data_IF_858757778246
#
_entry.id   IF_858757778246
#
_cell.length_a   1.000
_cell.length_b   1.000
_cell.length_c   1.000
_cell.angle_alpha   90.00
_cell.angle_beta   90.00
_cell.angle_gamma   90.00
#
_symmetry.space_group_name_H-M   'P 1'
#
loop_
_entity.id
_entity.type
_entity.pdbx_description
1 polymer ?
#
# COMPACT_ATOMS: atom_id res chain seq x y z
N UNK A 1 10.60 -41.08 20.81
CA UNK A 1 10.22 -39.66 20.94
C UNK A 1 9.32 -39.52 19.39
N UNK A 2 8.20 -39.61 19.11
CA UNK A 2 7.15 -38.97 18.05
C UNK A 2 7.65 -37.86 17.21
N UNK A 3 8.31 -37.96 16.20
CA UNK A 3 8.21 -36.71 14.86
C UNK A 3 7.00 -35.89 15.18
N UNK A 4 7.27 -34.52 15.09
CA UNK A 4 5.98 -34.10 14.78
C UNK A 4 6.09 -33.96 13.21
N UNK A 5 5.08 -34.76 12.95
CA UNK A 5 4.66 -34.21 11.56
C UNK A 5 4.13 -33.19 11.14
N UNK A 6 4.77 -32.19 11.22
CA UNK A 6 4.44 -31.18 10.09
C UNK A 6 3.21 -31.55 8.90
N UNK A 7 2.41 -31.41 9.57
CA UNK A 7 1.39 -31.79 7.91
C UNK A 7 1.18 -31.00 6.91
N UNK A 8 1.84 -31.20 5.67
CA UNK A 8 2.33 -30.63 4.61
C UNK A 8 1.01 -30.20 4.22
N UNK A 9 1.07 -29.11 3.70
CA UNK A 9 -0.79 -28.53 3.06
C UNK A 9 -1.29 -29.73 2.00
N UNK A 10 -1.92 -30.21 2.26
CA UNK A 10 -2.46 -31.35 0.89
C UNK A 10 -2.77 -30.64 -0.06
N UNK A 11 -2.75 -31.41 -1.41
CA UNK A 11 -2.98 -31.08 -2.76
C UNK A 11 -4.58 -30.71 -2.81
N UNK A 12 -5.31 -31.42 -2.13
CA UNK A 12 -6.93 -30.09 -2.10
C UNK A 12 -6.89 -28.96 -1.62
N UNK A 13 -6.03 -28.26 -0.47
CA UNK A 13 -6.28 -27.44 0.48
C UNK A 13 -5.60 -26.32 -0.32
N UNK A 14 -4.28 -27.19 -1.04
CA UNK A 14 -3.20 -26.01 -1.69
C UNK A 14 -4.50 -25.58 -3.49
N UNK A 15 -5.10 -26.13 -3.93
CA UNK A 15 -6.02 -25.71 -4.75
C UNK A 15 -6.97 -24.88 -4.23
N UNK A 16 -7.46 -24.91 -3.40
CA UNK A 16 -8.55 -24.04 -2.55
C UNK A 16 -7.67 -22.78 -2.64
N UNK A 17 -6.63 -22.68 -1.99
CA UNK A 17 -5.94 -21.24 -1.84
C UNK A 17 -6.28 -21.10 -3.03
N UNK A 18 -5.04 -21.20 -4.11
CA UNK A 18 -5.28 -21.09 -5.17
C UNK A 18 -6.24 -20.20 -6.12
N UNK A 19 -7.54 -21.23 -6.10
CA UNK A 19 -8.42 -21.06 -6.16
C UNK A 19 -9.33 -19.42 -5.64
N UNK A 20 -8.67 -18.98 -4.86
CA UNK A 20 -8.90 -17.44 -3.42
C UNK A 20 -7.66 -16.70 -4.34
N UNK A 21 -7.36 -17.44 -4.33
CA UNK A 21 -5.72 -16.44 -4.78
C UNK A 21 -6.11 -15.67 -6.13
N UNK A 22 -6.98 -16.79 -7.33
CA UNK A 22 -7.11 -15.95 -8.53
C UNK A 22 -5.51 -16.98 -9.30
N UNK A 23 -4.86 -17.33 -8.63
CA UNK A 23 -3.65 -17.81 -9.27
C UNK A 23 -3.47 -19.26 -9.15
N UNK A 24 -2.95 -19.86 -10.26
CA UNK A 24 -2.36 -21.05 -10.39
C UNK A 24 -0.74 -21.35 -10.50
N UNK A 25 -0.28 -22.03 -9.60
CA UNK A 25 1.36 -22.33 -9.64
C UNK A 25 1.27 -23.46 -10.52
N UNK A 26 2.73 -23.04 -11.08
CA UNK A 26 2.90 -24.34 -11.95
C UNK A 26 4.29 -24.52 -10.84
N UNK A 27 4.90 -23.96 -9.88
CA UNK A 27 5.67 -24.99 -9.05
C UNK A 27 5.06 -24.55 -7.39
N UNK A 28 4.01 -25.79 -7.37
CA UNK A 28 3.26 -25.35 -5.74
C UNK A 28 4.15 -25.54 -4.69
N UNK A 29 5.76 -25.94 -4.83
CA UNK A 29 6.62 -25.74 -3.81
C UNK A 29 7.08 -24.42 -3.17
N UNK A 30 6.96 -23.68 -4.26
CA UNK A 30 7.13 -22.12 -3.90
C UNK A 30 5.65 -21.32 -2.95
N UNK A 31 4.70 -21.72 -3.51
CA UNK A 31 3.28 -21.58 -2.69
C UNK A 31 3.25 -21.93 -1.21
N UNK A 32 3.97 -23.69 -1.34
CA UNK A 32 3.69 -24.46 0.77
C UNK A 32 5.12 -23.50 1.41
N UNK A 33 6.55 -22.71 0.39
CA UNK A 33 7.11 -22.28 0.98
C UNK A 33 6.64 -20.89 1.68
N UNK A 34 5.99 -20.47 0.54
CA UNK A 34 5.71 -19.23 1.29
C UNK A 34 4.52 -19.30 2.67
N UNK A 35 3.81 -20.34 2.50
CA UNK A 35 3.35 -21.15 3.95
C UNK A 35 3.57 -21.24 4.99
N UNK A 36 4.90 -21.57 4.77
CA UNK A 36 5.95 -22.29 5.60
C UNK A 36 6.95 -21.06 6.92
N UNK A 37 6.64 -21.18 8.04
CA UNK A 37 7.51 -20.45 8.91
C UNK A 37 8.49 -21.14 9.11
N UNK A 38 9.15 -20.49 9.81
CA UNK A 38 10.35 -20.99 10.22
C UNK A 38 10.66 -22.15 11.56
N UNK A 39 9.49 -21.17 12.31
CA UNK A 39 9.23 -22.48 13.40
C UNK A 39 8.89 -24.02 13.15
N UNK A 40 7.86 -24.04 11.96
CA UNK A 40 7.61 -25.40 11.35
C UNK A 40 8.94 -26.39 10.79
N UNK A 41 9.90 -25.10 10.26
CA UNK A 41 11.32 -25.92 9.60
C UNK A 41 12.38 -26.59 10.94
N UNK A 42 12.42 -25.69 11.79
CA UNK A 42 13.33 -25.84 12.95
C UNK A 42 12.62 -27.12 13.88
N UNK A 43 11.33 -27.56 13.98
CA UNK A 43 10.98 -28.63 14.30
C UNK A 43 11.55 -30.31 13.22
N UNK A 44 11.78 -29.63 12.17
CA UNK A 44 12.42 -30.85 11.12
C UNK A 44 14.00 -30.49 10.83
N UNK A 45 14.67 -32.01 10.26
CA UNK A 45 15.75 -31.85 9.52
C UNK A 45 15.55 -31.22 8.08
N UNK A 46 15.04 -30.01 7.69
CA UNK A 46 14.47 -29.57 6.66
C UNK A 46 15.56 -28.23 6.01
N UNK A 47 16.12 -27.78 7.21
CA UNK A 47 16.91 -26.60 7.22
C UNK A 47 15.98 -25.44 6.72
N UNK A 48 16.89 -24.33 7.13
CA UNK A 48 16.58 -22.93 7.12
C UNK A 48 15.72 -22.59 5.53
N UNK A 49 16.42 -22.86 4.40
CA UNK A 49 16.12 -22.55 3.27
C UNK A 49 14.64 -23.22 2.63
N UNK A 50 13.74 -23.69 3.66
CA UNK A 50 13.05 -24.27 3.48
C UNK A 50 11.82 -22.92 4.10
N UNK A 51 12.09 -22.12 4.84
CA UNK A 51 11.09 -20.80 5.82
C UNK A 51 10.87 -20.08 4.33
N UNK A 52 9.80 -18.96 4.61
CA UNK A 52 9.56 -18.09 3.96
C UNK A 52 10.10 -16.94 3.98
N UNK A 53 11.37 -16.47 4.62
CA UNK A 53 12.10 -15.58 4.97
C UNK A 53 12.66 -15.17 4.24
N UNK A 54 13.19 -15.80 3.41
CA UNK A 54 13.47 -15.27 1.67
C UNK A 54 12.57 -14.39 0.62
N UNK A 55 11.58 -15.55 0.78
CA UNK A 55 10.17 -14.67 0.37
C UNK A 55 10.21 -13.58 0.52
N UNK A 56 9.88 -13.41 1.45
CA UNK A 56 9.24 -12.34 2.61
C UNK A 56 10.57 -11.47 2.17
N UNK A 57 11.38 -11.38 2.26
CA UNK A 57 12.59 -10.05 1.81
C UNK A 57 12.29 -10.24 0.64
N UNK A 58 11.99 -10.81 -0.64
CA UNK A 58 12.07 -10.27 -1.82
C UNK A 58 10.11 -9.95 -2.25
N UNK A 59 9.31 -10.45 -1.46
CA UNK A 59 8.38 -9.67 -1.52
C UNK A 59 7.96 -8.68 -0.93
N UNK A 60 8.31 -7.67 0.26
CA UNK A 60 8.31 -6.62 0.15
C UNK A 60 9.21 -5.94 -0.58
N UNK A 61 10.30 -6.19 -1.22
CA UNK A 61 10.48 -5.26 -1.98
C UNK A 61 10.06 -5.22 -2.76
N UNK A 62 9.28 -5.88 -3.52
CA UNK A 62 8.37 -5.72 -4.71
C UNK A 62 7.14 -4.98 -4.59
N UNK A 63 6.35 -5.26 -3.41
CA UNK A 63 5.29 -4.65 -2.62
C UNK A 63 5.65 -3.67 -3.16
N UNK A 64 6.69 -2.72 -2.28
CA UNK A 64 7.08 -1.40 -2.05
C UNK A 64 7.15 -0.35 -3.49
N UNK A 65 8.17 -1.37 -4.30
CA UNK A 65 8.11 -0.83 -5.84
C UNK A 65 6.65 -1.00 -6.52
N UNK A 66 5.83 -1.77 -6.35
CA UNK A 66 5.13 -1.80 -7.02
C UNK A 66 3.66 -0.59 -6.50
N UNK A 67 4.13 -0.39 -5.33
CA UNK A 67 2.45 0.28 -4.62
C UNK A 67 3.76 1.75 -4.96
N UNK A 68 4.86 2.26 -5.47
CA UNK A 68 5.90 3.69 -5.17
C UNK A 68 5.40 3.91 -6.82
N UNK A 69 5.17 2.92 -7.71
CA UNK A 69 5.02 2.63 -9.33
C UNK A 69 3.72 3.38 -9.13
N UNK A 70 2.21 2.73 -8.64
CA UNK A 70 1.28 2.92 -8.71
C UNK A 70 0.74 4.64 -8.33
N UNK A 71 1.67 4.49 -6.89
CA UNK A 71 1.35 6.25 -6.48
C UNK A 71 1.77 7.48 -7.32
N UNK A 72 3.12 7.24 -8.11
CA UNK A 72 3.59 8.23 -8.78
C UNK A 72 3.02 8.47 -10.35
N UNK A 73 2.41 7.26 -10.77
CA UNK A 73 1.50 7.16 -11.45
C UNK A 73 0.45 8.23 -11.64
N UNK A 74 -0.34 7.90 -10.26
CA UNK A 74 -1.97 8.07 -9.82
C UNK A 74 -2.09 9.84 -9.74
N UNK A 75 -1.50 10.11 -9.04
CA UNK A 75 -1.40 11.59 -7.85
C UNK A 75 0.10 12.45 -8.38
N UNK A 76 -0.08 13.26 -9.66
CA UNK A 76 0.97 13.68 -10.10
C UNK A 76 1.37 15.26 -9.26
N UNK A 77 0.23 16.00 -8.52
CA UNK A 77 0.74 16.63 -7.71
C UNK A 77 1.26 16.75 -6.46
N UNK A 78 1.83 15.21 -6.14
CA UNK A 78 2.34 15.04 -4.93
C UNK A 78 3.65 15.05 -4.63
N UNK A 79 4.13 15.96 -3.43
CA UNK A 79 5.43 15.61 -3.75
C UNK A 79 6.44 14.29 -3.07
N UNK A 80 7.67 14.53 -3.30
CA UNK A 80 8.40 13.53 -2.64
C UNK A 80 7.28 12.31 -1.05
N UNK A 81 7.50 13.36 -0.08
CA UNK A 81 7.49 13.02 0.86
C UNK A 81 5.75 13.07 0.98
N UNK A 82 5.10 13.10 0.17
CA UNK A 82 3.66 12.67 0.43
C UNK A 82 3.47 11.03 -0.27
N UNK A 83 4.01 11.30 -1.42
CA UNK A 83 4.27 9.97 -1.73
C UNK A 83 4.97 8.79 -1.13
N UNK A 84 6.09 9.31 0.04
CA UNK A 84 6.47 8.32 0.85
C UNK A 84 5.83 7.97 1.91
N UNK A 85 4.76 8.95 2.24
CA UNK A 85 3.73 9.58 3.44
C UNK A 85 2.56 7.80 3.24
N UNK A 86 2.08 8.05 1.88
CA UNK A 86 1.07 7.38 0.93
C UNK A 86 2.03 5.88 1.35
N UNK A 87 2.95 5.54 0.46
CA UNK A 87 3.03 4.30 0.56
C UNK A 87 3.52 3.76 1.84
N UNK A 88 4.30 4.46 2.65
CA UNK A 88 3.92 3.95 4.12
C UNK A 88 2.78 3.58 4.88
N UNK A 89 1.45 4.07 4.41
CA UNK A 89 0.73 3.69 4.99
C UNK A 89 0.04 2.64 4.16
N UNK A 90 0.51 2.22 2.88
CA UNK A 90 -0.26 1.18 2.33
C UNK A 90 0.36 -0.05 2.49
N UNK A 91 1.53 -0.10 2.68
CA UNK A 91 2.83 -1.15 3.13
C UNK A 91 3.01 -1.36 4.41
N UNK A 92 2.39 -0.88 5.68
CA UNK A 92 2.67 -1.27 6.57
C UNK A 92 2.07 -2.17 7.41
N UNK A 93 2.64 -2.98 8.23
CA UNK A 93 2.59 -4.15 8.26
C UNK A 93 1.18 -4.47 8.67
N UNK A 94 0.02 -3.65 9.72
CA UNK A 94 -1.28 -3.78 9.73
C UNK A 94 -1.88 -3.65 8.52
N UNK A 95 -1.95 -3.26 7.85
CA UNK A 95 -2.50 -3.41 6.01
C UNK A 95 -2.68 -4.62 5.50
N UNK A 96 -0.48 -5.48 5.62
CA UNK A 96 -0.55 -6.68 4.88
C UNK A 96 -1.59 -7.56 5.69
N UNK A 97 -0.98 -7.50 6.97
CA UNK A 97 -2.51 -8.33 8.09
C UNK A 97 -3.91 -8.21 7.55
N UNK A 98 -3.99 -7.43 7.39
CA UNK A 98 -5.62 -7.31 6.54
C UNK A 98 -5.76 -7.80 5.78
N UNK A 99 -4.63 -7.57 4.48
CA UNK A 99 -4.59 -8.75 3.22
C UNK A 99 -5.16 -10.17 3.68
N UNK A 100 -3.73 -10.33 4.40
CA UNK A 100 -3.66 -11.38 4.27
C UNK A 100 -4.83 -12.37 5.07
N UNK A 101 -5.71 -11.43 5.94
CA UNK A 101 -6.66 -12.25 6.58
C UNK A 101 -7.90 -12.22 5.58
N UNK A 102 -8.02 -11.33 4.80
CA UNK A 102 -9.25 -11.46 3.69
C UNK A 102 -8.53 -12.26 2.54
N UNK A 103 -7.49 -12.85 2.44
CA UNK A 103 -7.18 -14.32 1.88
C UNK A 103 -7.30 -15.39 2.78
N UNK A 104 -7.81 -15.14 3.94
CA UNK A 104 -7.46 -16.27 4.75
C UNK A 104 -5.95 -17.09 5.02
N UNK A 105 -5.01 -16.40 5.14
CA UNK A 105 -4.09 -17.02 5.01
C UNK A 105 -3.65 -17.48 6.19
N UNK A 106 -4.18 -17.22 7.19
CA UNK A 106 -3.93 -17.91 8.52
C UNK A 106 -4.45 -19.48 8.99
N UNK A 107 -5.03 -19.68 7.92
CA UNK A 107 -5.76 -21.06 7.74
C UNK A 107 -4.65 -22.25 7.34
N UNK A 108 -3.92 -21.57 6.27
CA UNK A 108 -2.78 -22.50 5.44
C UNK A 108 -1.22 -22.13 5.76
N UNK A 109 -1.25 -21.16 6.75
CA UNK A 109 -0.04 -21.07 7.31
C UNK A 109 0.66 -22.81 7.99
N UNK A 110 1.63 -23.00 7.62
CA UNK A 110 2.76 -23.81 8.32
C UNK A 110 3.37 -23.72 9.45
N UNK A 111 3.31 -24.50 10.77
CA UNK A 111 3.68 -23.73 11.86
C UNK A 111 4.18 -25.07 12.43
N UNK A 112 5.00 -24.79 13.30
CA UNK A 112 5.81 -25.55 14.10
C UNK A 112 4.39 -25.63 15.11
N UNK A 113 4.67 -27.28 16.27
CA UNK A 113 3.70 -27.06 17.23
C UNK A 113 3.42 -25.84 18.22
N UNK A 114 4.48 -25.76 18.30
CA UNK A 114 5.06 -23.96 19.78
C UNK A 114 4.13 -23.33 19.47
N UNK A 115 4.20 -23.01 17.66
CA UNK A 115 3.64 -21.77 17.40
C UNK A 115 2.35 -21.90 17.05
N UNK A 116 2.00 -22.76 16.82
CA UNK A 116 0.27 -23.05 16.82
C UNK A 116 -0.20 -22.90 18.15
N UNK A 117 0.89 -23.69 19.05
CA UNK A 117 -0.21 -23.54 20.32
C UNK A 117 -0.54 -22.28 21.12
N UNK A 118 0.56 -21.98 20.67
CA UNK A 118 0.77 -20.31 21.15
C UNK A 118 -0.28 -19.09 20.19
N UNK A 119 -0.87 -19.52 19.39
CA UNK A 119 -1.90 -18.69 18.62
C UNK A 119 -1.30 -18.14 17.33
N UNK A 120 0.12 -18.55 16.90
CA UNK A 120 0.75 -17.96 15.92
C UNK A 120 0.18 -18.66 14.14
N UNK A 121 -0.88 -18.66 13.83
CA UNK A 121 -1.84 -18.97 12.89
C UNK A 121 -2.70 -17.22 12.71
N UNK A 122 -2.27 -16.42 14.19
CA UNK A 122 -3.24 -15.53 13.97
C UNK A 122 -2.75 -14.42 14.56
N UNK A 123 -1.08 -14.47 14.27
CA UNK A 123 -0.02 -13.41 14.89
C UNK A 123 -0.05 -12.40 13.84
N UNK A 124 0.31 -10.97 14.16
CA UNK A 124 0.03 -10.34 13.29
C UNK A 124 1.30 -9.85 12.29
N UNK A 125 2.57 -10.34 12.74
CA UNK A 125 3.66 -10.71 12.27
C UNK A 125 3.58 -12.04 11.45
N UNK A 126 3.61 -12.80 11.93
CA UNK A 126 3.17 -14.37 10.36
C UNK A 126 2.74 -14.11 9.80
N UNK A 127 1.50 -13.54 9.61
CA UNK A 127 0.22 -12.89 8.82
C UNK A 127 1.02 -12.06 7.95
N UNK A 128 1.83 -10.89 7.79
CA UNK A 128 2.27 -9.93 7.12
C UNK A 128 3.68 -10.48 6.52
N UNK A 129 4.48 -11.51 7.39
CA UNK A 129 5.40 -12.11 6.58
C UNK A 129 5.16 -13.41 5.20
N UNK A 130 3.95 -13.98 5.81
CA UNK A 130 3.42 -14.92 5.05
C UNK A 130 2.63 -14.08 3.44
N UNK A 131 2.29 -13.12 3.88
CA UNK A 131 1.43 -11.99 2.59
C UNK A 131 2.91 -11.90 1.93
N UNK A 132 3.83 -11.16 2.32
CA UNK A 132 5.02 -10.72 1.12
C UNK A 132 5.45 -11.66 1.25
N UNK A 133 5.69 -13.00 1.41
CA UNK A 133 6.52 -14.08 1.21
C UNK A 133 5.42 -15.03 -0.18
N UNK A 134 3.98 -14.62 -0.24
CA UNK A 134 3.22 -15.48 -1.02
C UNK A 134 3.53 -14.08 -2.10
N UNK A 135 3.97 -13.05 -2.16
CA UNK A 135 3.94 -12.41 -3.74
C UNK A 135 5.19 -12.50 -3.76
N UNK A 136 6.15 -12.69 -2.80
CA UNK A 136 7.76 -13.02 -3.42
C UNK A 136 7.57 -14.39 -4.13
N UNK A 137 6.48 -15.51 -3.89
CA UNK A 137 6.08 -16.77 -4.36
C UNK A 137 5.30 -16.10 -5.97
N UNK A 138 4.67 -15.68 -6.57
CA UNK A 138 4.25 -15.43 -7.22
C UNK A 138 4.99 -14.73 -8.17
N UNK A 139 5.69 -14.59 -7.62
CA UNK A 139 6.82 -13.32 -8.73
C UNK A 139 7.86 -14.38 -9.18
N UNK A 140 7.91 -15.76 -8.38
CA UNK A 140 9.23 -16.26 -8.55
C UNK A 140 8.47 -17.32 -9.54
N UNK A 141 7.19 -17.80 -9.51
CA UNK A 141 6.38 -18.42 -10.48
C UNK A 141 6.19 -17.88 -11.36
N UNK A 142 5.54 -16.77 -11.45
CA UNK A 142 4.18 -16.41 -12.72
C UNK A 142 4.95 -14.77 -13.19
N UNK A 143 6.01 -14.40 -12.63
CA UNK A 143 6.60 -12.63 -13.15
C UNK A 143 6.42 -12.14 -12.34
N UNK A 144 7.07 -10.56 -12.82
CA UNK A 144 6.52 -9.35 -12.49
C UNK A 144 5.13 -8.70 -12.82
N UNK A 145 4.39 -9.25 -13.95
CA UNK A 145 3.14 -8.55 -14.20
C UNK A 145 2.27 -9.16 -13.66
N UNK A 146 2.15 -10.65 -13.35
CA UNK A 146 1.22 -10.95 -12.63
C UNK A 146 1.39 -10.93 -10.82
N UNK A 147 2.80 -10.83 -10.22
CA UNK A 147 2.72 -10.38 -8.92
C UNK A 147 2.19 -8.52 -9.22
N UNK A 148 2.74 -7.84 -9.64
CA UNK A 148 2.27 -6.45 -9.62
C UNK A 148 0.58 -6.55 -9.48
N UNK A 149 0.30 -7.35 -10.43
CA UNK A 149 -1.30 -7.13 -10.68
C UNK A 149 -2.10 -7.83 -9.12
N UNK A 150 -1.64 -8.89 -8.64
CA UNK A 150 -1.49 -9.21 -7.33
C UNK A 150 -1.50 -8.47 -6.34
N UNK A 151 -0.32 -7.51 -6.19
CA UNK A 151 -0.29 -6.03 -5.11
C UNK A 151 -1.58 -5.75 -5.37
N UNK A 152 -1.62 -4.67 -6.59
CA UNK A 152 -3.21 -4.11 -6.68
C UNK A 152 -4.12 -4.53 -6.29
N UNK A 153 -4.64 -5.80 -6.50
CA UNK A 153 -5.69 -6.65 -6.18
C UNK A 153 -6.19 -6.73 -5.15
N UNK A 154 -4.97 -7.71 -4.51
CA UNK A 154 -5.24 -7.52 -2.89
C UNK A 154 -4.91 -6.68 -1.68
N UNK A 155 -4.28 -5.55 -2.51
CA UNK A 155 -4.43 -4.30 -1.21
C UNK A 155 -5.08 -3.34 -2.09
N UNK A 156 -5.96 -2.95 -2.60
CA UNK A 156 -6.83 -2.16 -3.33
C UNK A 156 -7.75 -1.55 -2.58
N UNK A 157 -7.93 -2.34 -1.44
CA UNK A 157 -8.98 -1.48 -0.07
C UNK A 157 -7.96 -0.43 0.35
N UNK A 158 -6.96 -1.05 0.83
CA UNK A 158 -6.03 0.15 1.55
C UNK A 158 -5.35 0.97 0.79
N UNK A 159 -5.24 0.80 -0.87
CA UNK A 159 -4.89 1.74 -1.93
C UNK A 159 -5.90 2.78 -1.75
N UNK A 160 -6.81 2.47 -2.29
CA UNK A 160 -8.23 3.36 -2.33
C UNK A 160 -8.49 4.06 -0.86
N UNK A 161 -8.53 3.81 0.21
CA UNK A 161 -8.41 4.48 1.02
C UNK A 161 -7.62 5.30 1.40
N UNK A 162 -5.91 4.91 1.17
CA UNK A 162 -4.88 5.86 1.43
C UNK A 162 -4.75 7.14 0.55
N UNK A 163 -5.29 6.67 -0.79
CA UNK A 163 -5.64 7.65 -1.94
C UNK A 163 -6.83 8.96 -1.60
N UNK A 164 -7.89 8.31 -1.22
CA UNK A 164 -8.96 8.83 -0.14
C UNK A 164 -8.61 10.20 0.39
N UNK A 165 -7.77 9.33 1.57
CA UNK A 165 -7.19 10.30 2.59
C UNK A 165 -6.42 11.68 2.48
N UNK A 166 -5.48 10.76 1.71
CA UNK A 166 -4.26 11.62 0.86
C UNK A 166 -4.84 12.78 0.52
N UNK A 167 -5.24 12.70 -0.69
CA UNK A 167 -6.54 13.42 -1.17
C UNK A 167 -7.24 14.50 -0.34
N UNK A 168 -7.48 13.80 0.62
CA UNK A 168 -8.36 15.03 1.58
C UNK A 168 -7.85 15.83 2.32
N UNK A 169 -6.52 15.36 2.63
CA UNK A 169 -5.10 15.54 3.41
C UNK A 169 -4.81 17.15 2.63
N UNK A 170 -4.61 16.43 1.08
CA UNK A 170 -3.63 17.94 0.30
C UNK A 170 -4.99 18.75 -0.19
N UNK A 171 -5.05 20.00 0.49
CA UNK A 171 -6.11 21.08 -0.17
C UNK A 171 -6.35 21.17 -1.77
N UNK A 172 -4.95 21.42 -2.30
CA UNK A 172 -5.01 21.34 -3.91
C UNK A 172 -5.67 20.84 -4.62
N UNK A 173 -5.25 19.33 -3.91
CA UNK A 173 -5.79 18.06 -4.84
C UNK A 173 -6.82 17.73 -4.28
N UNK A 174 -8.05 17.39 -3.23
CA UNK A 174 -8.94 17.46 -2.78
C UNK A 174 -9.96 18.72 -3.21
N UNK A 175 -9.38 19.99 -3.48
CA UNK A 175 -9.92 21.14 -4.98
C UNK A 175 -10.29 20.25 -6.28
N UNK A 176 -9.00 20.44 -6.65
CA UNK A 176 -8.79 19.32 -8.30
C UNK A 176 -9.96 18.37 -8.01
N UNK A 177 -10.12 17.16 -7.29
CA UNK A 177 -10.76 16.62 -7.42
C UNK A 177 -12.24 16.39 -6.99
N UNK A 178 -12.63 17.07 -6.48
CA UNK A 178 -13.83 17.86 -6.36
C UNK A 178 -14.75 18.63 -7.71
N UNK A 179 -13.50 19.71 -8.39
CA UNK A 179 -14.12 20.66 -9.67
C UNK A 179 -14.04 19.48 -10.80
N UNK A 180 -13.30 18.77 -10.47
CA UNK A 180 -12.93 18.15 -11.73
C UNK A 180 -14.20 17.02 -11.51
N UNK A 181 -14.82 16.69 -10.69
CA UNK A 181 -16.30 15.96 -10.37
C UNK A 181 -17.35 16.59 -10.89
N UNK A 182 -17.56 17.87 -9.86
CA UNK A 182 -18.55 18.83 -10.25
C UNK A 182 -18.38 19.44 -11.33
N UNK A 183 -17.23 19.81 -12.12
CA UNK A 183 -18.24 21.06 -13.44
C UNK A 183 -16.98 20.27 -14.43
N UNK A 184 -15.80 19.37 -14.02
CA UNK A 184 -14.73 18.48 -15.62
C UNK A 184 -14.36 19.81 -15.80
N UNK A 185 -13.74 20.53 -14.65
CA UNK A 185 -12.69 21.80 -15.19
C UNK A 185 -11.89 21.07 -13.60
N UNK A 186 -10.70 22.23 -14.02
CA UNK A 186 -9.14 21.94 -12.84
C UNK A 186 -9.32 23.09 -12.57
N UNK A 187 -8.58 22.90 -11.07
CA UNK A 187 -8.00 24.32 -10.64
C UNK A 187 -7.31 25.32 -11.22
N UNK A 188 -6.82 26.58 -11.27
CA UNK A 188 -5.57 27.57 -11.87
C UNK A 188 -5.26 28.50 -10.55
N UNK A 189 -4.07 28.41 -9.85
CA UNK A 189 -3.35 29.17 -9.04
C UNK A 189 -2.54 30.06 -9.61
N UNK A 190 -2.73 31.34 -9.21
CA UNK A 190 -1.78 32.69 -9.78
C UNK A 190 -1.60 33.23 -8.00
N UNK A 191 -0.22 33.80 -8.29
CA UNK A 191 0.28 34.35 -7.73
C UNK A 191 -0.43 36.57 -7.57
N UNK A 192 -1.09 36.64 -7.06
CA UNK A 192 -1.33 37.82 -6.97
C UNK A 192 -0.67 39.09 -6.05
N UNK A 193 -0.28 38.37 -5.36
CA UNK A 193 0.87 39.09 -4.74
C UNK A 193 2.03 38.69 -4.03
N UNK A 194 3.67 39.29 -3.76
CA UNK A 194 4.47 38.96 -2.98
C UNK A 194 4.77 40.42 -2.77
N UNK A 195 5.13 40.19 -1.16
CA UNK A 195 6.29 41.12 -0.76
C UNK A 195 6.89 40.27 0.60
N UNK A 196 7.91 41.25 0.94
CA UNK A 196 8.81 40.65 2.23
C UNK A 196 10.52 40.69 1.35
N UNK A 197 11.04 40.51 2.04
CA UNK A 197 12.76 40.42 1.41
C UNK A 197 12.67 39.40 0.68
N UNK A 198 13.02 39.26 -0.29
CA UNK A 198 13.43 38.27 -1.25
C UNK A 198 14.50 36.46 -0.63
N UNK A 199 14.50 37.35 0.26
CA UNK A 199 16.04 35.93 0.78
C UNK A 199 15.66 35.64 2.36
N UNK A 200 15.01 36.07 2.91
CA UNK A 200 14.45 35.76 4.33
C UNK A 200 13.20 35.77 4.96
N UNK A 201 12.09 36.26 4.31
CA UNK A 201 10.73 36.27 4.87
C UNK A 201 9.92 36.90 3.58
N UNK A 202 9.95 35.75 2.40
CA UNK A 202 8.88 36.38 1.31
C UNK A 202 7.41 35.80 1.87
N UNK A 203 6.59 36.53 1.52
CA UNK A 203 4.81 36.36 1.64
C UNK A 203 4.44 36.23 0.42
N UNK A 204 3.85 35.04 0.57
CA UNK A 204 2.87 35.22 -1.40
C UNK A 204 1.50 35.24 -1.44
N UNK A 205 0.90 35.69 -1.73
CA UNK A 205 -0.39 35.36 -1.82
C UNK A 205 -0.85 35.07 -3.31
N UNK A 206 -1.74 34.42 -3.28
CA UNK A 206 -2.20 32.87 -4.33
C UNK A 206 -3.69 32.95 -4.24
N UNK A 207 -4.37 33.01 -5.50
CA UNK A 207 -5.63 33.20 -5.65
C UNK A 207 -6.21 31.57 -7.08
N UNK A 208 -6.94 30.50 -5.96
CA UNK A 208 -7.28 29.67 -6.71
C UNK A 208 -8.56 30.29 -7.84
N UNK A 209 -8.65 29.62 -9.34
CA UNK A 209 -10.06 30.16 -10.13
C UNK A 209 -10.38 28.98 -10.57
N UNK A 210 -11.77 28.33 -10.58
CA UNK A 210 -12.35 27.45 -11.68
C UNK A 210 -13.01 28.20 -12.84
N UNK A 211 -12.75 27.78 -13.91
CA UNK A 211 -13.92 28.21 -15.00
C UNK A 211 -13.62 29.89 -14.71
N UNK A 212 -12.50 30.61 -14.73
CA UNK A 212 -12.33 31.96 -14.76
C UNK A 212 -13.11 32.22 -13.20
N UNK A 213 -13.54 31.72 -12.54
CA UNK A 213 -14.17 32.32 -11.10
C UNK A 213 -13.54 32.56 -10.39
N UNK A 214 -12.60 32.97 -9.55
CA UNK A 214 -12.46 33.23 -7.80
C UNK A 214 -12.73 32.13 -6.97
N UNK A 215 -12.38 31.14 -6.60
CA UNK A 215 -12.93 30.52 -5.53
C UNK A 215 -12.13 31.01 -4.14
N UNK A 216 -10.69 31.29 -4.07
CA UNK A 216 -10.10 31.15 -2.52
C UNK A 216 -8.68 32.06 -2.98
N UNK A 217 -8.18 32.48 -1.81
CA UNK A 217 -7.12 33.33 -1.62
C UNK A 217 -6.29 32.74 -0.42
N UNK A 218 -5.06 32.78 -0.52
CA UNK A 218 -4.27 32.08 0.45
C UNK A 218 -3.10 32.89 0.41
N UNK A 219 -2.65 32.73 1.81
CA UNK A 219 -1.28 33.26 2.27
C UNK A 219 -0.35 32.28 2.52
N UNK A 220 1.09 32.62 2.25
CA UNK A 220 1.91 31.60 2.62
C UNK A 220 3.65 31.92 2.37
N UNK A 221 4.10 31.76 2.82
CA UNK A 221 5.73 31.75 3.02
C UNK A 221 6.56 31.04 1.96
N UNK A 222 5.41 30.06 0.92
CA UNK A 222 6.28 29.75 0.28
C UNK A 222 5.07 29.88 -0.92
N UNK A 223 5.44 29.66 -2.20
CA UNK A 223 4.25 29.54 -3.02
C UNK A 223 3.54 28.56 -3.09
N UNK A 224 3.76 27.42 -3.13
CA UNK A 224 3.11 26.15 -2.61
C UNK A 224 2.52 26.27 -1.06
N UNK A 225 2.90 26.98 -0.06
CA UNK A 225 2.18 27.07 0.90
C UNK A 225 0.52 28.15 0.72
N UNK A 226 1.14 29.01 -0.14
CA UNK A 226 -0.46 30.32 -0.18
C UNK A 226 -1.18 29.49 -0.75
N UNK A 227 -0.99 28.21 -2.23
CA UNK A 227 -1.80 27.92 -2.82
C UNK A 227 -2.40 26.99 -1.71
N UNK A 228 -2.32 25.99 -1.27
CA UNK A 228 -2.36 25.20 -0.47
C UNK A 228 -3.53 25.76 0.38
N UNK A 229 -2.84 27.17 1.21
CA UNK A 229 -4.04 27.69 1.95
C UNK A 229 -5.35 27.98 1.08
N UNK A 230 -5.04 28.55 -0.42
CA UNK A 230 -6.18 29.48 -1.06
C UNK A 230 -7.02 28.45 -1.51
N UNK A 231 -6.44 27.29 -1.52
CA UNK A 231 -7.24 25.68 -2.13
C UNK A 231 -7.97 25.17 -0.65
N UNK A 232 -7.74 25.48 0.30
CA UNK A 232 -8.46 25.17 1.82
C UNK A 232 -9.36 26.15 2.23
N UNK A 233 -9.26 27.38 1.38
CA UNK A 233 -10.37 28.37 1.91
C UNK A 233 -11.60 28.25 0.78
N UNK A 234 -10.89 28.06 -0.42
CA UNK A 234 -12.46 27.16 -1.16
C UNK A 234 -12.36 26.49 -1.23
N UNK A 235 -12.21 25.12 -0.60
CA UNK A 235 -13.19 24.12 0.12
C UNK A 235 -13.96 24.27 1.01
N UNK A 236 -13.82 24.81 1.95
CA UNK A 236 -14.44 25.83 3.36
C UNK A 236 -15.72 26.83 2.47
N UNK A 237 -15.60 27.48 1.22
CA UNK A 237 -16.61 28.09 0.77
C UNK A 237 -17.58 27.00 -0.31
N UNK A 238 -17.27 26.29 -0.63
CA UNK A 238 -17.93 25.14 -1.39
C UNK A 238 -18.61 24.00 -0.55
N UNK A 239 -18.21 24.00 0.73
CA UNK A 239 -19.23 23.17 1.86
C UNK A 239 -20.45 23.98 2.25
N UNK A 240 -20.50 24.74 2.15
CA UNK A 240 -21.52 25.69 2.37
C UNK A 240 -22.35 26.03 1.46
#
# INVERSE_FOLDING_TARGET
MKKAEVSPVEDPELRMLESKLGIAFKDKRLLVQALTHSSAVNETDLGDSMSNERLEFLGDALIGLVIAQLLFESVKDFNEGDLTSLRSQIVRGSTLQGAARGLCLNRFLILGRGERKSGGADRPSNLEDCFEALIGAVYLDRGFETASQAVKRWLSIPIDEALTQGVMKDPKTALQHLMQMRSGEIPKYRIIEQTGPDHSSPVFVSEVSVGGTSLGQGRGLSKSASEKEAASEALKKLAD
#
